data_IF_256390488401
#
_entry.id   IF_256390488401
#
_cell.length_a   1.000
_cell.length_b   1.000
_cell.length_c   1.000
_cell.angle_alpha   90.00
_cell.angle_beta   90.00
_cell.angle_gamma   90.00
#
_symmetry.space_group_name_H-M   'P 1'
#
loop_
_entity.id
_entity.type
_entity.pdbx_description
1 polymer ?
#
# COMPACT_ATOMS: atom_id res chain seq x y z
N UNK A 1 5.52 -12.05 -7.18
CA UNK A 1 6.33 -12.82 -8.45
C UNK A 1 6.93 -11.20 -9.33
N UNK A 2 8.21 -11.29 -9.72
CA UNK A 2 8.31 -9.92 -10.15
C UNK A 2 8.02 -10.30 -11.98
N UNK A 3 7.69 -9.17 -12.54
CA UNK A 3 7.10 -9.22 -13.90
C UNK A 3 7.71 -8.45 -14.81
N UNK A 4 8.23 -8.40 -15.83
CA UNK A 4 8.49 -7.17 -17.07
C UNK A 4 7.09 -6.97 -18.01
N UNK A 5 6.79 -5.95 -17.93
CA UNK A 5 5.30 -5.00 -18.76
C UNK A 5 6.08 -4.54 -19.56
N UNK A 6 5.83 -4.92 -20.57
CA UNK A 6 6.14 -3.45 -22.10
C UNK A 6 4.70 -3.30 -22.42
N UNK A 7 4.79 -1.54 -22.13
CA UNK A 7 3.84 -0.62 -22.80
C UNK A 7 3.63 0.13 -24.34
N UNK A 8 2.87 -0.15 -25.00
CA UNK A 8 2.73 0.88 -26.04
C UNK A 8 3.18 2.62 -25.65
N UNK A 9 2.64 3.26 -26.95
CA UNK A 9 2.90 4.17 -26.53
C UNK A 9 0.91 4.97 -26.77
N UNK A 10 0.01 3.95 -26.83
CA UNK A 10 -1.12 4.62 -26.17
C UNK A 10 -0.94 3.55 -24.67
N UNK A 11 -0.78 3.22 -24.22
CA UNK A 11 -0.72 2.74 -23.25
C UNK A 11 -1.35 1.06 -22.90
N UNK A 12 -1.16 0.62 -23.87
CA UNK A 12 -1.75 -1.01 -24.26
C UNK A 12 -0.35 -1.47 -23.69
N UNK A 13 -0.91 -2.98 -22.75
CA UNK A 13 0.22 -3.76 -22.46
C UNK A 13 0.29 -4.76 -23.91
N UNK A 14 1.54 -4.53 -24.56
CA UNK A 14 1.71 -5.14 -25.51
C UNK A 14 2.70 -6.89 -25.23
N UNK A 15 3.45 -6.83 -23.51
CA UNK A 15 3.94 -8.21 -23.57
C UNK A 15 3.90 -7.63 -21.98
N UNK A 16 3.71 -9.01 -21.23
CA UNK A 16 3.86 -9.17 -20.14
C UNK A 16 4.32 -10.61 -19.68
N UNK A 17 5.48 -10.59 -19.05
CA UNK A 17 6.21 -12.12 -18.41
C UNK A 17 6.38 -12.28 -17.01
N UNK A 18 6.00 -13.67 -16.52
CA UNK A 18 6.31 -13.52 -14.72
C UNK A 18 7.36 -14.05 -14.64
N UNK A 19 8.47 -13.55 -13.94
CA UNK A 19 9.70 -14.28 -14.05
C UNK A 19 9.76 -15.12 -12.30
N UNK A 20 9.99 -16.43 -12.25
CA UNK A 20 10.05 -17.21 -10.56
C UNK A 20 11.18 -16.55 -10.06
N UNK A 21 12.60 -15.87 -11.12
CA UNK A 21 13.44 -15.89 -10.12
C UNK A 21 14.13 -14.38 -10.38
N UNK A 22 14.06 -13.68 -9.49
CA UNK A 22 14.05 -11.83 -9.41
C UNK A 22 15.80 -12.16 -9.87
N UNK A 23 16.80 -12.96 -9.00
CA UNK A 23 18.20 -12.62 -8.84
C UNK A 23 18.71 -12.72 -10.70
N UNK A 24 17.99 -14.19 -11.11
CA UNK A 24 18.50 -14.30 -12.83
C UNK A 24 18.16 -13.46 -13.37
N UNK A 25 16.89 -13.11 -13.61
CA UNK A 25 16.50 -11.62 -14.41
C UNK A 25 17.38 -10.41 -13.77
N UNK A 26 17.62 -10.08 -12.67
CA UNK A 26 18.64 -8.80 -12.78
C UNK A 26 19.81 -9.07 -13.32
N UNK A 27 20.98 -10.43 -12.72
CA UNK A 27 21.95 -10.61 -13.61
C UNK A 27 22.19 -10.96 -15.06
N UNK A 28 20.64 -11.31 -16.17
CA UNK A 28 20.34 -11.48 -17.06
C UNK A 28 20.57 -10.30 -17.82
N UNK A 29 19.55 -8.72 -17.02
CA UNK A 29 20.11 -7.81 -17.39
C UNK A 29 21.27 -7.04 -17.46
N UNK A 30 22.07 -7.46 -16.18
CA UNK A 30 23.36 -6.47 -16.54
C UNK A 30 24.26 -7.21 -17.02
N UNK A 31 24.47 -8.64 -17.65
CA UNK A 31 25.59 -9.19 -18.36
C UNK A 31 25.32 -9.10 -19.59
N UNK A 32 23.39 -8.61 -19.67
CA UNK A 32 23.31 -8.36 -21.11
C UNK A 32 23.27 -10.27 -21.69
N UNK A 33 22.12 -10.19 -22.15
CA UNK A 33 21.36 -11.57 -22.45
C UNK A 33 20.22 -11.96 -23.04
N UNK A 34 19.47 -12.94 -23.35
CA UNK A 34 18.09 -13.27 -23.34
C UNK A 34 17.28 -13.33 -21.92
N UNK A 35 16.26 -12.66 -21.75
CA UNK A 35 15.37 -12.86 -20.78
C UNK A 35 14.49 -14.37 -20.80
N UNK A 36 14.45 -14.64 -19.96
CA UNK A 36 13.34 -15.80 -20.01
C UNK A 36 12.09 -15.68 -20.30
N UNK A 37 11.62 -16.48 -21.39
CA UNK A 37 10.12 -16.32 -21.85
C UNK A 37 10.45 -15.42 -23.45
N UNK A 38 11.55 -15.09 -23.52
CA UNK A 38 11.75 -14.98 -25.06
C UNK A 38 12.54 -15.93 -26.04
N UNK A 39 11.00 -16.41 -26.77
CA UNK A 39 11.57 -17.82 -27.16
C UNK A 39 11.31 -17.43 -29.18
N UNK A 40 11.20 -16.05 -29.61
CA UNK A 40 11.27 -16.06 -30.98
C UNK A 40 12.14 -14.64 -30.69
N UNK A 41 12.97 -14.57 -32.48
CA UNK A 41 13.55 -13.41 -33.09
C UNK A 41 12.38 -12.21 -32.64
N UNK A 42 13.10 -11.43 -31.64
CA UNK A 42 11.96 -10.64 -31.61
C UNK A 42 12.27 -9.76 -32.70
N UNK A 43 11.10 -8.69 -33.10
CA UNK A 43 11.56 -7.72 -34.22
C UNK A 43 12.07 -6.67 -33.46
N UNK A 44 13.38 -6.22 -34.23
CA UNK A 44 14.40 -5.15 -33.11
C UNK A 44 13.48 -3.58 -32.59
N UNK A 45 13.33 -3.96 -31.69
CA UNK A 45 12.31 -2.70 -30.89
C UNK A 45 13.73 -1.65 -30.30
N UNK A 46 13.70 -0.65 -31.01
CA UNK A 46 14.59 0.52 -30.38
C UNK A 46 13.98 1.00 -29.26
N UNK A 47 14.41 1.13 -28.29
CA UNK A 47 13.95 1.89 -26.97
C UNK A 47 14.57 3.38 -26.57
N UNK A 48 13.88 4.17 -27.04
CA UNK A 48 14.13 5.70 -27.47
C UNK A 48 14.21 6.24 -25.85
N UNK A 49 13.95 5.79 -25.04
CA UNK A 49 13.62 5.81 -23.66
C UNK A 49 13.98 5.19 -22.38
N UNK A 50 13.52 6.10 -21.03
CA UNK A 50 14.21 4.90 -19.55
C UNK A 50 13.37 3.84 -19.68
N UNK A 51 14.18 2.63 -19.17
CA UNK A 51 13.59 1.69 -18.36
C UNK A 51 13.36 2.13 -16.79
N UNK A 52 12.04 1.59 -16.05
CA UNK A 52 12.12 1.90 -14.93
C UNK A 52 12.14 0.62 -14.42
N UNK A 53 12.82 0.05 -13.66
CA UNK A 53 12.49 -1.13 -12.97
C UNK A 53 11.80 -0.81 -11.39
N UNK A 54 10.51 -0.93 -11.28
CA UNK A 54 10.28 -1.04 -9.90
C UNK A 54 9.44 -2.50 -9.71
N UNK A 55 10.18 -2.54 -8.17
CA UNK A 55 9.46 -3.82 -7.43
C UNK A 55 8.49 -3.87 -7.21
N UNK A 56 7.72 -4.56 -7.45
CA UNK A 56 6.01 -4.34 -6.84
C UNK A 56 6.02 -4.41 -5.47
N UNK A 57 5.75 -3.26 -4.71
CA UNK A 57 5.50 -3.48 -3.60
C UNK A 57 4.85 -4.65 -3.27
N UNK A 58 5.19 -5.71 -2.25
CA UNK A 58 4.89 -6.92 -1.24
C UNK A 58 3.48 -6.28 -1.48
N UNK A 59 1.88 -7.48 -2.09
CA UNK A 59 0.68 -7.57 -1.56
C UNK A 59 0.87 -7.91 -0.27
N UNK A 60 0.93 -7.62 0.43
CA UNK A 60 0.65 -7.91 2.23
C UNK A 60 -1.06 -7.94 1.97
N UNK A 61 -1.33 -8.96 1.52
CA UNK A 61 -2.85 -9.65 1.63
C UNK A 61 -3.75 -9.41 2.86
N UNK A 62 -3.15 -8.27 3.69
CA UNK A 62 -3.59 -7.61 5.68
C UNK A 62 -4.78 -8.34 4.94
N UNK A 63 -5.99 -8.52 5.52
CA UNK A 63 -7.81 -8.35 5.58
C UNK A 63 -7.50 -7.08 6.39
N UNK A 64 -8.62 -6.12 5.67
CA UNK A 64 -8.92 -4.85 6.59
C UNK A 64 -9.96 -5.68 7.89
N UNK A 65 -9.44 -5.28 9.03
CA UNK A 65 -10.21 -5.32 10.06
C UNK A 65 -11.84 -4.49 10.17
N UNK A 66 -12.43 -5.38 10.41
CA UNK A 66 -14.27 -4.42 10.39
C UNK A 66 -14.33 -3.34 11.73
N UNK A 67 -14.36 -2.18 11.29
CA UNK A 67 -14.05 -1.19 12.15
C UNK A 67 -15.82 -0.45 12.08
N UNK A 68 -15.96 -0.03 13.47
CA UNK A 68 -17.40 0.95 13.65
C UNK A 68 -17.26 2.14 13.00
N UNK A 69 -18.25 3.03 13.23
CA UNK A 69 -18.12 4.13 12.64
C UNK A 69 -17.27 4.81 13.42
N UNK A 70 -17.58 4.98 14.87
CA UNK A 70 -16.90 5.99 16.03
C UNK A 70 -15.13 5.37 16.06
N UNK A 71 -15.04 4.32 15.55
CA UNK A 71 -13.50 3.53 15.55
C UNK A 71 -12.83 4.02 14.62
N UNK A 72 -13.59 4.23 12.88
CA UNK A 72 -12.92 4.98 11.62
C UNK A 72 -12.41 6.49 12.12
N UNK A 73 -13.89 7.06 13.09
CA UNK A 73 -13.79 8.55 13.15
C UNK A 73 -12.39 8.94 14.01
N UNK A 74 -12.32 7.68 15.53
CA UNK A 74 -11.26 7.93 15.99
C UNK A 74 -10.32 7.96 14.94
N UNK A 75 -9.71 6.60 14.89
CA UNK A 75 -8.64 6.34 13.18
C UNK A 75 -8.19 7.62 12.66
N UNK A 76 -9.30 8.23 11.68
CA UNK A 76 -9.16 9.34 10.98
C UNK A 76 -8.28 10.85 12.28
N UNK A 77 -9.22 11.07 13.54
CA UNK A 77 -8.25 11.72 14.16
C UNK A 77 -7.26 11.63 14.45
N UNK A 78 -6.16 10.20 14.53
CA UNK A 78 -5.44 9.74 14.54
C UNK A 78 -4.48 10.45 13.68
N UNK A 79 -4.83 10.03 12.21
CA UNK A 79 -4.15 10.76 10.71
C UNK A 79 -3.86 11.87 10.80
N UNK A 80 -4.86 12.48 11.33
CA UNK A 80 -4.93 14.40 11.69
C UNK A 80 -4.00 14.60 12.90
N UNK A 81 -3.10 13.54 13.05
CA UNK A 81 -2.00 13.96 14.36
C UNK A 81 -2.87 14.00 15.32
N UNK A 82 -3.98 14.75 15.94
CA UNK A 82 -4.44 14.80 17.15
C UNK A 82 -4.12 14.08 18.36
N UNK A 83 -4.23 14.91 19.44
CA UNK A 83 -3.94 13.80 20.73
C UNK A 83 -5.27 12.99 21.44
N UNK A 84 -5.45 12.32 22.21
CA UNK A 84 -6.15 11.62 22.27
C UNK A 84 -6.83 12.74 23.47
N UNK A 85 -6.55 13.82 24.03
CA UNK A 85 -7.25 15.05 24.54
C UNK A 85 -7.89 15.21 23.74
N UNK A 86 -7.56 15.53 22.58
CA UNK A 86 -8.10 16.95 21.20
C UNK A 86 -9.22 16.13 20.66
N UNK A 87 -9.12 14.40 20.60
CA UNK A 87 -9.73 13.70 19.94
C UNK A 87 -11.02 13.02 21.00
N UNK A 88 -11.29 13.42 21.91
CA UNK A 88 -12.19 13.19 23.16
C UNK A 88 -12.57 14.48 23.28
N UNK A 89 -12.11 15.79 22.78
CA UNK A 89 -13.04 16.90 22.52
C UNK A 89 -13.35 16.71 21.35
N UNK A 90 -13.20 16.67 19.86
CA UNK A 90 -13.14 16.66 18.93
C UNK A 90 -14.41 15.32 19.26
N UNK A 91 -14.89 14.43 19.65
CA UNK A 91 -15.83 13.65 19.33
C UNK A 91 -16.94 13.86 20.75
N UNK A 92 -16.59 14.41 21.51
CA UNK A 92 -17.63 14.65 22.62
C UNK A 92 -17.61 13.71 23.51
N UNK A 93 -16.33 13.00 23.33
CA UNK A 93 -15.81 11.92 24.45
C UNK A 93 -15.08 12.06 25.63
N UNK A 94 -14.87 11.21 26.86
CA UNK A 94 -14.14 11.20 27.68
C UNK A 94 -12.62 10.75 27.18
N UNK A 95 -11.92 11.64 27.75
CA UNK A 95 -10.26 11.17 27.65
C UNK A 95 -10.26 9.21 27.41
N UNK A 96 -10.44 8.74 29.11
CA UNK A 96 -10.83 7.40 29.05
C UNK A 96 -11.30 6.60 28.10
N UNK A 97 -12.41 7.07 27.57
CA UNK A 97 -13.29 6.26 26.42
C UNK A 97 -12.19 6.55 24.82
N UNK A 98 -11.59 7.55 24.56
CA UNK A 98 -10.28 7.18 23.58
C UNK A 98 -9.27 6.56 23.97
N UNK A 99 -8.86 6.40 24.89
CA UNK A 99 -7.99 5.17 25.50
C UNK A 99 -8.35 4.01 25.44
N UNK A 100 -9.77 3.69 25.71
CA UNK A 100 -10.44 2.24 25.38
C UNK A 100 -10.21 2.04 23.61
N UNK A 101 -10.70 3.10 23.11
CA UNK A 101 -10.91 2.79 21.68
C UNK A 101 -9.22 2.92 21.33
N UNK A 102 -8.57 3.17 21.30
CA UNK A 102 -7.30 2.77 21.10
C UNK A 102 -6.79 1.50 21.34
N UNK A 103 -6.99 0.88 22.99
CA UNK A 103 -6.67 -0.91 22.79
C UNK A 103 -7.39 -1.76 22.08
N UNK A 104 -8.91 -1.17 22.26
CA UNK A 104 -9.55 -2.07 20.84
C UNK A 104 -9.09 -1.95 19.65
N UNK A 105 -8.71 -0.92 19.25
CA UNK A 105 -8.00 -0.55 17.91
C UNK A 105 -6.80 -1.69 17.67
N UNK A 106 -5.65 -1.23 18.59
CA UNK A 106 -4.66 -2.19 18.43
C UNK A 106 -4.59 -3.69 18.72
N UNK A 107 -5.16 -4.26 19.71
CA UNK A 107 -5.97 -5.90 19.64
C UNK A 107 -6.71 -5.89 17.79
N UNK A 108 -7.47 -5.18 17.64
CA UNK A 108 -8.42 -5.75 15.84
C UNK A 108 -6.95 -5.50 14.91
N UNK A 109 -6.51 -4.62 15.31
CA UNK A 109 -4.94 -4.53 14.37
C UNK A 109 -3.84 -5.31 14.49
N UNK A 110 -3.56 -6.16 15.29
CA UNK A 110 -2.31 -6.59 16.45
C UNK A 110 -1.45 -6.18 16.08
N UNK A 111 -1.32 -5.14 16.65
CA UNK A 111 -0.35 -3.66 17.11
C UNK A 111 -0.22 -3.44 18.46
N UNK A 112 1.41 -3.43 18.93
CA UNK A 112 1.79 -2.82 20.42
C UNK A 112 1.29 -1.56 20.63
N UNK A 113 2.11 -0.74 19.53
CA UNK A 113 2.23 0.65 19.36
C UNK A 113 1.09 1.27 18.41
N UNK A 114 1.03 2.66 18.95
CA UNK A 114 0.16 3.47 18.04
C UNK A 114 0.79 3.73 16.80
N UNK A 115 2.01 3.92 16.80
CA UNK A 115 2.96 3.76 15.17
C UNK A 115 2.75 2.84 14.06
N UNK A 116 2.59 1.60 14.79
CA UNK A 116 2.62 0.80 14.20
C UNK A 116 1.00 0.57 13.76
N UNK A 117 -0.25 0.59 14.78
CA UNK A 117 -1.54 1.15 14.01
C UNK A 117 -1.71 1.83 13.56
N UNK A 118 -0.62 3.46 12.88
CA UNK A 118 -1.27 4.01 12.18
C UNK A 118 -0.57 3.84 10.88
N UNK A 119 0.35 3.36 10.77
CA UNK A 119 1.37 2.63 9.55
C UNK A 119 -0.01 1.52 8.98
N UNK A 120 -0.02 0.53 9.52
CA UNK A 120 -1.28 -0.26 9.66
C UNK A 120 -2.34 -0.03 8.41
N UNK A 121 -3.00 1.62 9.16
CA UNK A 121 -4.12 2.09 8.73
C UNK A 121 -4.18 3.06 7.60
N UNK A 122 -2.70 3.45 7.35
CA UNK A 122 -1.97 3.89 6.46
C UNK A 122 -2.25 3.06 5.35
N UNK A 123 -1.52 2.43 5.24
CA UNK A 123 -1.41 1.20 4.46
C UNK A 123 -2.80 0.27 3.93
N UNK A 124 -3.43 0.41 5.19
CA UNK A 124 -5.21 -0.82 4.32
C UNK A 124 -5.81 0.75 3.67
N UNK A 125 -5.58 2.07 3.68
CA UNK A 125 -6.30 3.03 3.22
C UNK A 125 -7.47 3.53 4.27
N UNK A 126 -7.43 3.00 5.51
CA UNK A 126 -8.54 3.61 6.02
C UNK A 126 -8.70 4.15 6.87
N UNK A 127 -7.94 5.51 6.86
CA UNK A 127 -7.62 6.80 7.36
C UNK A 127 -6.63 7.43 6.13
N UNK A 128 -6.92 8.97 5.87
CA UNK A 128 -6.71 9.60 5.39
C UNK A 128 -5.82 11.28 6.06
N UNK A 129 -4.31 11.23 6.26
CA UNK A 129 -3.70 11.85 7.02
C UNK A 129 -4.17 13.47 6.32
N UNK A 130 -4.65 13.34 4.91
CA UNK A 130 -4.91 14.70 3.88
C UNK A 130 -6.60 15.23 3.80
N UNK A 131 -7.27 14.53 4.48
CA UNK A 131 -8.20 14.48 4.38
C UNK A 131 -9.18 15.14 6.38
N UNK A 132 -9.48 16.18 5.94
CA UNK A 132 -10.25 17.06 7.38
C UNK A 132 -11.61 16.64 7.54
N UNK A 133 -12.27 15.74 6.49
CA UNK A 133 -13.41 15.11 6.98
C UNK A 133 -13.32 13.44 6.62
N UNK A 134 -14.64 13.09 7.96
CA UNK A 134 -14.36 11.64 8.10
C UNK A 134 -14.76 10.86 6.72
N UNK A 135 -13.88 9.08 6.40
CA UNK A 135 -14.97 8.60 4.94
C UNK A 135 -16.54 8.75 5.07
N UNK A 136 -17.59 9.12 3.72
CA UNK A 136 -18.89 8.79 4.31
C UNK A 136 -18.65 7.40 4.28
N UNK A 137 -19.62 6.86 4.75
CA UNK A 137 -19.70 5.43 4.73
C UNK A 137 -20.87 5.37 3.82
N UNK A 138 -20.52 4.19 2.40
CA UNK A 138 -21.14 3.82 1.45
C UNK A 138 -21.62 1.94 2.71
#
# INVERSE_FOLDING_TARGET
MPSIVVFNDEGNVVYQNSVDDVHELVKTIRDGGDLPGFSESPPPVRINGLIILAEQSPICKRTAPKLTQKQCQVLQCLANSLTPEQTAMKMGLSEESIRLYLRILKKKFKTESRDQLMAMAGYLGLCNPYQNEPPEAS
#
